data_IF_776070883625
#
_entry.id   IF_776070883625
#
_cell.length_a   1.000
_cell.length_b   1.000
_cell.length_c   1.000
_cell.angle_alpha   90.00
_cell.angle_beta   90.00
_cell.angle_gamma   90.00
#
_symmetry.space_group_name_H-M   'P 1'
#
loop_
_entity.id
_entity.type
_entity.pdbx_description
1 polymer ?
#
# COMPACT_ATOMS: atom_id res chain seq x y z
N UNK A 1 -5.74 6.01 -21.82
CA UNK A 1 -4.93 4.50 -21.20
C UNK A 1 -3.15 5.33 -21.51
N UNK A 2 -2.79 5.24 -20.34
CA UNK A 2 -1.70 6.09 -20.07
C UNK A 2 0.08 5.03 -20.32
N UNK A 3 -0.02 4.24 -21.31
CA UNK A 3 1.04 2.91 -21.34
C UNK A 3 2.38 3.75 -22.01
N UNK A 4 1.81 4.42 -22.52
CA UNK A 4 3.33 5.46 -23.75
C UNK A 4 4.25 6.44 -22.99
N UNK A 5 3.79 6.78 -21.51
CA UNK A 5 4.51 7.42 -20.83
C UNK A 5 3.85 8.98 -20.91
N UNK A 6 3.93 9.79 -20.26
CA UNK A 6 4.01 11.27 -20.17
C UNK A 6 5.30 12.01 -21.19
N UNK A 7 4.85 12.85 -22.06
CA UNK A 7 6.14 13.76 -22.41
C UNK A 7 6.33 14.79 -21.55
N UNK A 8 7.88 14.50 -21.23
CA UNK A 8 8.88 15.49 -21.03
C UNK A 8 8.30 16.86 -21.52
N UNK A 9 9.11 17.55 -21.06
CA UNK A 9 9.31 19.41 -21.13
C UNK A 9 10.26 19.07 -22.50
N UNK A 10 10.48 18.60 -23.12
CA UNK A 10 11.86 17.97 -24.40
C UNK A 10 11.27 17.11 -25.11
N UNK A 11 10.07 16.82 -25.24
CA UNK A 11 9.02 16.22 -25.99
C UNK A 11 9.51 14.27 -26.02
N UNK A 12 10.59 14.19 -25.06
CA UNK A 12 11.18 12.68 -24.78
C UNK A 12 9.98 12.03 -24.23
N UNK A 13 9.59 10.64 -24.16
CA UNK A 13 8.45 9.89 -23.93
C UNK A 13 9.38 9.00 -22.04
N UNK A 14 8.87 9.20 -21.24
CA UNK A 14 9.43 8.83 -20.05
C UNK A 14 8.84 7.43 -19.94
N UNK A 15 9.72 6.70 -19.76
CA UNK A 15 9.05 4.99 -19.32
C UNK A 15 8.61 5.23 -17.65
N UNK A 16 7.38 4.64 -17.47
CA UNK A 16 6.43 4.70 -16.26
C UNK A 16 7.22 3.78 -15.56
N UNK A 17 6.98 3.25 -14.52
CA UNK A 17 7.56 2.56 -13.25
C UNK A 17 6.73 1.21 -13.55
N UNK A 18 7.64 0.10 -13.09
CA UNK A 18 7.17 -0.66 -13.88
C UNK A 18 5.82 -1.48 -13.48
N UNK A 19 6.05 -0.96 -11.81
CA UNK A 19 4.40 -1.35 -11.46
C UNK A 19 3.48 -0.70 -11.65
N UNK A 20 3.05 0.46 -12.02
CA UNK A 20 2.12 1.30 -12.83
C UNK A 20 1.93 0.43 -14.27
N UNK A 21 2.89 0.26 -14.54
CA UNK A 21 2.84 -0.31 -16.32
C UNK A 21 1.80 -1.73 -15.58
N UNK A 22 2.29 -2.61 -14.48
CA UNK A 22 1.99 -3.92 -14.06
C UNK A 22 0.27 -3.68 -13.69
N UNK A 23 -0.13 -2.87 -13.11
CA UNK A 23 -1.10 -2.13 -12.32
C UNK A 23 -2.00 -1.87 -13.54
N UNK A 24 -1.86 -1.01 -14.41
CA UNK A 24 -2.77 -0.68 -16.36
C UNK A 24 -3.06 -2.14 -16.84
N UNK A 25 -1.63 -2.95 -16.52
CA UNK A 25 -1.98 -4.20 -17.36
C UNK A 25 -3.42 -5.15 -16.48
N UNK A 26 -3.11 -5.05 -15.43
CA UNK A 26 -3.68 -5.82 -14.72
C UNK A 26 -5.48 -5.33 -14.71
N UNK A 27 -5.93 -3.66 -14.37
CA UNK A 27 -6.88 -3.99 -15.15
C UNK A 27 -7.82 -3.89 -16.38
N UNK A 28 -6.41 -3.39 -17.82
CA UNK A 28 -7.02 -4.58 -18.75
C UNK A 28 -7.39 -5.64 -19.00
N UNK A 29 -6.47 -6.43 -18.13
CA UNK A 29 -6.55 -7.86 -17.88
C UNK A 29 -8.20 -8.29 -17.70
N UNK A 30 -8.43 -7.75 -16.64
CA UNK A 30 -9.50 -7.69 -16.68
C UNK A 30 -11.17 -7.08 -17.15
N UNK A 31 -10.57 -5.92 -17.60
CA UNK A 31 -11.49 -5.44 -18.47
C UNK A 31 -11.86 -6.10 -19.63
N UNK A 32 -10.99 -7.06 -20.27
CA UNK A 32 -11.16 -7.92 -21.36
C UNK A 32 -11.91 -9.22 -21.03
N UNK A 33 -11.49 -9.62 -19.55
CA UNK A 33 -12.29 -11.14 -19.35
C UNK A 33 -13.76 -10.73 -18.94
N UNK A 34 -13.82 -9.24 -18.34
CA UNK A 34 -15.47 -8.88 -18.45
C UNK A 34 -16.05 -8.83 -19.75
N UNK A 35 -15.54 -8.24 -20.12
CA UNK A 35 -15.82 -8.02 -22.04
C UNK A 35 -16.21 -9.38 -22.47
N UNK A 36 -15.76 -10.24 -22.60
CA UNK A 36 -15.46 -11.95 -23.83
C UNK A 36 -16.53 -12.82 -22.28
N UNK A 37 -16.55 -12.28 -21.09
CA UNK A 37 -17.48 -13.84 -20.02
C UNK A 37 -19.01 -13.00 -20.43
N UNK A 38 -19.09 -11.75 -20.21
CA UNK A 38 -20.46 -11.22 -19.85
C UNK A 38 -20.92 -10.57 -20.59
N UNK A 39 -20.37 -9.50 -21.43
CA UNK A 39 -20.50 -8.69 -22.82
C UNK A 39 -21.06 -9.49 -23.85
N UNK A 40 -20.44 -10.94 -23.60
CA UNK A 40 -20.38 -11.69 -24.90
C UNK A 40 -19.95 -11.26 -26.46
N UNK A 41 -18.09 -10.22 -25.91
CA UNK A 41 -17.24 -10.26 -26.96
C UNK A 41 -16.99 -11.42 -27.83
N UNK A 42 -17.26 -11.67 -28.69
CA UNK A 42 -16.46 -12.63 -29.94
C UNK A 42 -14.83 -12.79 -29.80
N UNK A 43 -14.28 -12.48 -29.19
CA UNK A 43 -12.73 -12.50 -28.89
C UNK A 43 -12.56 -13.97 -28.40
N UNK A 44 -11.76 -14.69 -29.09
CA UNK A 44 -11.22 -15.99 -28.91
C UNK A 44 -10.19 -15.95 -27.52
N UNK A 45 -9.75 -14.97 -27.35
CA UNK A 45 -8.91 -14.74 -25.63
C UNK A 45 -8.53 -13.73 -25.42
N UNK A 46 -7.80 -13.23 -24.31
CA UNK A 46 -8.02 -12.24 -23.43
C UNK A 46 -6.47 -11.64 -24.31
N UNK A 47 -6.50 -10.60 -24.65
CA UNK A 47 -4.71 -10.12 -25.99
C UNK A 47 -4.36 -9.65 -24.77
N UNK A 48 -4.42 -9.43 -23.37
CA UNK A 48 -3.44 -9.15 -22.25
C UNK A 48 -2.88 -10.21 -21.44
N UNK A 49 -3.50 -11.23 -21.79
CA UNK A 49 -2.78 -12.97 -20.72
C UNK A 49 -1.98 -12.96 -21.92
N UNK A 50 -1.33 -12.80 -23.27
CA UNK A 50 0.12 -13.12 -23.66
C UNK A 50 0.96 -12.88 -23.64
N UNK A 51 0.57 -11.05 -22.93
CA UNK A 51 2.06 -9.85 -22.44
C UNK A 51 2.63 -10.34 -21.49
N UNK A 52 3.98 -10.42 -22.15
CA UNK A 52 4.93 -10.48 -20.64
C UNK A 52 5.11 -9.86 -20.22
N UNK A 53 4.67 -10.05 -18.57
CA UNK A 53 4.40 -8.80 -17.42
C UNK A 53 5.97 -8.30 -17.05
N UNK A 54 6.00 -7.05 -16.59
CA UNK A 54 7.69 -7.10 -16.62
C UNK A 54 8.24 -7.27 -15.11
N UNK A 55 9.03 -7.16 -15.09
CA UNK A 55 9.75 -8.12 -13.63
C UNK A 55 9.54 -7.12 -12.87
N UNK A 56 8.93 -7.55 -11.32
CA UNK A 56 8.60 -6.31 -10.20
C UNK A 56 9.83 -6.06 -9.93
N UNK A 57 9.72 -4.43 -9.79
CA UNK A 57 10.69 -3.51 -9.68
C UNK A 57 11.13 -3.93 -7.67
N UNK A 58 12.31 -4.42 -7.53
CA UNK A 58 12.91 -4.56 -5.93
C UNK A 58 12.16 -4.09 -4.85
N UNK A 59 11.21 -4.67 -4.20
CA UNK A 59 10.42 -4.15 -3.31
C UNK A 59 11.41 -3.09 -2.65
N UNK A 60 11.16 -1.91 -1.92
CA UNK A 60 12.06 -1.20 -1.13
C UNK A 60 11.70 -1.62 0.21
N UNK A 61 12.47 -2.37 0.60
CA UNK A 61 12.20 -2.89 1.97
C UNK A 61 13.48 -2.36 3.30
N UNK A 62 13.67 -1.30 2.78
CA UNK A 62 14.70 -0.21 3.92
C UNK A 62 13.72 -0.18 4.92
N UNK A 63 14.12 -0.35 5.79
CA UNK A 63 13.36 -0.12 7.38
C UNK A 63 14.29 1.43 7.52
N UNK A 64 13.54 1.94 8.19
CA UNK A 64 14.29 3.28 9.30
C UNK A 64 15.38 3.09 10.33
N UNK A 65 16.64 3.51 9.70
CA UNK A 65 17.34 3.75 10.86
C UNK A 65 16.79 4.48 12.32
N UNK A 66 17.39 4.03 13.81
CA UNK A 66 17.12 4.76 14.65
C UNK A 66 17.03 6.42 14.76
N UNK A 67 18.38 6.78 14.05
CA UNK A 67 18.39 8.42 13.77
C UNK A 67 17.90 9.17 12.72
N UNK A 68 17.25 7.90 11.79
CA UNK A 68 16.28 8.50 10.89
C UNK A 68 15.27 8.75 11.83
N UNK A 69 14.20 7.68 12.52
CA UNK A 69 13.73 7.75 13.24
C UNK A 69 13.11 9.40 14.10
N UNK A 70 14.46 9.63 14.93
CA UNK A 70 14.46 10.56 15.63
C UNK A 70 14.34 12.03 14.68
N UNK A 71 15.33 11.93 13.60
CA UNK A 71 14.88 13.18 12.60
C UNK A 71 13.34 13.41 12.43
N UNK A 72 13.03 12.54 11.93
CA UNK A 72 11.45 12.29 11.53
C UNK A 72 10.44 12.58 12.58
N UNK A 73 10.61 12.29 13.97
CA UNK A 73 9.74 12.77 15.13
C UNK A 73 10.44 13.77 15.11
N UNK A 74 11.02 14.40 15.27
CA UNK A 74 11.64 16.16 15.11
C UNK A 74 10.95 16.90 14.66
N UNK A 75 10.71 16.57 13.19
CA UNK A 75 10.48 16.73 11.95
C UNK A 75 8.98 17.32 12.23
N UNK A 76 8.07 16.18 12.73
CA UNK A 76 7.12 15.85 12.90
C UNK A 76 6.48 16.61 14.45
N UNK A 77 7.37 16.48 15.08
CA UNK A 77 6.92 18.13 16.75
C UNK A 77 6.86 19.03 15.91
N UNK A 78 7.40 19.44 14.87
CA UNK A 78 7.59 20.93 14.77
C UNK A 78 6.54 21.60 13.97
N UNK A 79 5.68 20.58 13.51
CA UNK A 79 4.94 20.77 12.61
C UNK A 79 3.62 21.30 13.42
N UNK A 80 2.95 22.40 12.99
CA UNK A 80 1.65 22.60 14.02
C UNK A 80 0.52 21.72 14.66
N UNK A 81 0.18 20.54 14.14
CA UNK A 81 -0.79 19.67 14.34
C UNK A 81 -0.32 18.36 15.93
N UNK A 82 -0.52 18.82 16.77
CA UNK A 82 -0.06 17.51 17.49
C UNK A 82 -0.87 16.44 17.34
N UNK A 83 -1.62 16.18 16.66
CA UNK A 83 -2.33 15.01 16.41
C UNK A 83 -1.42 13.90 15.33
N UNK A 84 -0.63 14.92 14.43
CA UNK A 84 0.28 14.09 13.54
C UNK A 84 1.35 13.16 14.49
N UNK A 85 1.89 13.90 15.29
CA UNK A 85 2.90 13.26 16.16
C UNK A 85 2.18 12.24 17.06
N UNK A 86 1.27 11.88 17.49
CA UNK A 86 0.44 10.79 17.93
C UNK A 86 0.43 9.84 17.18
N UNK A 87 -0.32 10.02 15.56
CA UNK A 87 -0.68 9.16 14.76
C UNK A 87 0.71 8.45 14.26
N UNK A 88 2.04 9.44 14.00
CA UNK A 88 3.48 8.76 13.37
C UNK A 88 4.07 7.99 14.71
N UNK A 89 3.44 8.63 15.72
CA UNK A 89 4.24 7.68 16.77
C UNK A 89 3.53 6.01 16.98
N UNK A 90 2.30 6.07 16.53
CA UNK A 90 1.61 4.96 17.14
C UNK A 90 2.01 4.27 15.78
N UNK A 91 1.74 4.50 14.44
CA UNK A 91 2.46 4.04 13.68
C UNK A 91 3.67 3.47 13.41
N UNK A 92 4.42 3.89 14.25
CA UNK A 92 6.11 3.22 13.89
C UNK A 92 6.35 2.30 15.37
N UNK A 93 5.45 2.25 16.41
CA UNK A 93 5.70 1.23 17.43
C UNK A 93 4.97 0.16 17.33
N UNK A 94 3.67 -0.30 16.30
CA UNK A 94 2.75 -0.87 15.98
C UNK A 94 2.58 -1.33 14.67
N UNK A 95 3.05 -1.05 13.71
CA UNK A 95 3.68 -1.02 12.33
C UNK A 95 1.99 -1.12 11.58
N UNK A 96 0.89 -0.47 11.95
CA UNK A 96 -0.26 0.02 11.45
C UNK A 96 -0.94 0.88 10.59
N UNK A 97 -1.79 0.39 9.25
CA UNK A 97 -1.84 1.15 8.30
C UNK A 97 -2.70 2.44 8.77
N UNK A 98 -2.72 3.35 8.05
CA UNK A 98 -3.09 4.72 8.53
C UNK A 98 -4.88 4.88 8.70
N UNK A 99 -5.36 3.96 7.94
CA UNK A 99 -6.58 3.56 7.84
C UNK A 99 -6.95 2.97 9.28
N UNK A 100 -5.82 1.75 9.55
CA UNK A 100 -6.87 1.44 10.87
C UNK A 100 -6.47 2.45 12.11
N UNK A 101 -5.39 2.92 11.92
CA UNK A 101 -5.09 3.91 12.97
C UNK A 101 -6.45 5.34 13.61
N UNK A 102 -6.94 5.50 12.22
CA UNK A 102 -7.95 6.92 12.19
C UNK A 102 -9.31 6.22 12.17
N UNK A 103 -9.60 4.91 11.91
CA UNK A 103 -10.12 4.13 12.19
C UNK A 103 -10.02 2.99 13.75
N UNK A 104 -9.67 3.72 14.86
CA UNK A 104 -9.13 2.99 16.04
C UNK A 104 -9.93 4.11 16.88
N UNK A 105 -11.23 3.54 17.35
CA UNK A 105 -11.93 4.70 18.37
C UNK A 105 -11.72 3.66 19.32
N UNK A 106 -11.06 4.72 20.83
CA UNK A 106 -10.62 4.44 21.94
C UNK A 106 -12.04 4.05 22.66
N UNK A 107 -12.51 3.07 22.70
CA UNK A 107 -13.92 2.56 23.18
C UNK A 107 -12.93 2.12 24.71
N UNK A 108 -13.59 2.87 25.28
CA UNK A 108 -13.15 3.14 26.99
C UNK A 108 -13.52 1.49 28.13
N UNK A 109 -13.42 0.43 27.11
CA UNK A 109 -13.34 -0.86 27.68
C UNK A 109 -12.44 -2.42 27.45
N UNK A 110 -11.33 -2.00 26.35
CA UNK A 110 -10.51 -2.95 26.54
C UNK A 110 -8.91 -2.47 26.07
N UNK A 111 -8.43 -1.13 27.07
CA UNK A 111 -7.28 -1.80 27.30
C UNK A 111 -6.61 -2.44 28.75
N UNK A 112 -6.66 -3.50 28.78
CA UNK A 112 -5.87 -4.35 30.17
C UNK A 112 -4.54 -3.31 29.98
N UNK A 113 -3.94 -2.17 30.72
CA UNK A 113 -3.35 -1.54 31.06
C UNK A 113 -1.97 -2.54 32.30
N UNK A 114 -2.79 -3.57 32.46
CA UNK A 114 -2.39 -4.08 33.75
C UNK A 114 -1.93 -5.59 33.55
N UNK A 115 -0.42 -5.96 33.86
CA UNK A 115 0.09 -7.46 33.64
C UNK A 115 -0.29 -8.46 34.17
N UNK A 116 -0.83 -9.40 33.60
CA UNK A 116 -0.54 -10.74 34.48
C UNK A 116 -0.30 -12.08 33.88
N UNK A 117 0.11 -12.79 33.85
CA UNK A 117 0.48 -14.34 32.44
C UNK A 117 -0.74 -14.97 32.92
N UNK A 118 -0.92 -15.29 32.17
CA UNK A 118 -2.80 -16.34 32.04
C UNK A 118 -2.17 -17.66 31.17
N UNK A 119 -2.08 -18.58 32.57
CA UNK A 119 -2.03 -19.62 32.16
C UNK A 119 -3.56 -20.44 31.02
N UNK A 120 -2.93 -20.94 30.39
CA UNK A 120 -3.89 -21.95 29.56
C UNK A 120 -4.62 -23.16 31.00
N UNK A 121 -6.15 -22.92 30.35
CA UNK A 121 -6.85 -23.82 30.77
C UNK A 121 -6.75 -25.05 29.48
N UNK A 122 -6.53 -26.37 30.56
CA UNK A 122 -6.44 -27.70 29.28
C UNK A 122 -8.00 -27.60 28.79
N UNK A 123 -7.71 -28.34 27.56
CA UNK A 123 -9.14 -28.59 26.82
C UNK A 123 -9.54 -30.35 26.80
N UNK A 124 -10.48 -30.63 26.86
CA UNK A 124 -11.30 -31.75 26.11
C UNK A 124 -12.25 -31.99 25.04
#
# INVERSE_FOLDING_TARGET
MRLAGDPDKNGKLRPRSNNTVRLELALLGHLFTVAIKEWGFGLPFNPVSNIRRPAPDSGRNRRLTSEEQTRLLQAVDKHSNPMFGWIVRIAVQTGMRLSEIATLRIAASNVPLVQRPWKMPDTC
#
